data_IF_127639315699
#
_entry.id   IF_127639315699
#
_cell.length_a   1.000
_cell.length_b   1.000
_cell.length_c   1.000
_cell.angle_alpha   90.00
_cell.angle_beta   90.00
_cell.angle_gamma   90.00
#
_symmetry.space_group_name_H-M   'P 1'
#
loop_
_entity.id
_entity.type
_entity.pdbx_description
1 polymer ?
#
# COMPACT_ATOMS: atom_id res chain seq x y z
N UNK A 1 3.49 14.61 -1.19
CA UNK A 1 3.18 13.40 -1.34
C UNK A 1 2.36 12.87 -0.02
N UNK A 2 1.36 13.97 1.15
CA UNK A 2 0.59 13.58 2.27
C UNK A 2 -0.80 12.96 1.91
N UNK A 3 -1.16 13.48 -0.01
CA UNK A 3 -2.25 13.09 -0.40
C UNK A 3 -1.99 11.73 -0.80
N UNK A 4 -1.17 11.27 -1.46
CA UNK A 4 -0.90 9.94 -2.14
C UNK A 4 -0.31 9.18 -1.00
N UNK A 5 0.30 9.43 -0.35
CA UNK A 5 0.36 8.45 1.04
C UNK A 5 -1.45 8.41 1.80
N UNK A 6 -1.84 8.80 1.72
CA UNK A 6 -3.56 8.50 2.70
C UNK A 6 -4.45 7.29 1.56
N UNK A 7 -4.12 7.33 0.00
CA UNK A 7 -4.90 7.02 -0.99
C UNK A 7 -3.97 5.45 -1.12
N UNK A 8 -2.28 5.78 -0.82
CA UNK A 8 -1.98 3.71 -1.10
C UNK A 8 -2.41 3.35 0.27
N UNK A 9 -2.89 3.92 1.58
CA UNK A 9 -3.34 2.92 2.89
C UNK A 9 -4.88 3.01 2.50
N UNK A 10 -5.62 3.66 1.67
CA UNK A 10 -6.93 2.77 0.89
C UNK A 10 -7.13 2.15 0.44
N UNK A 11 -5.37 1.27 -0.14
CA UNK A 11 -5.66 0.10 -1.26
C UNK A 11 -5.47 0.73 -2.87
N UNK A 12 -5.21 2.40 -2.74
CA UNK A 12 -5.48 2.63 -4.24
C UNK A 12 -3.87 2.34 -5.08
N UNK A 13 -3.89 1.01 -5.78
CA UNK A 13 -2.64 0.18 -6.62
C UNK A 13 -1.81 1.64 -7.02
N UNK A 14 -2.54 2.88 -7.88
CA UNK A 14 -1.39 3.71 -8.01
C UNK A 14 -1.08 4.41 -7.28
N UNK A 15 -1.68 4.63 -6.06
CA UNK A 15 -0.79 5.40 -5.40
C UNK A 15 0.13 4.53 -4.31
N UNK A 16 -0.22 3.57 -4.23
CA UNK A 16 1.22 2.22 -3.88
C UNK A 16 2.19 2.20 -4.64
N UNK A 17 1.96 2.22 -5.96
CA UNK A 17 3.54 2.80 -6.75
C UNK A 17 3.84 3.32 -6.75
N UNK A 18 2.82 4.52 -6.65
CA UNK A 18 4.14 6.12 -6.71
C UNK A 18 4.99 6.14 -5.28
N UNK A 19 4.27 5.90 -3.95
CA UNK A 19 4.91 5.82 -2.83
C UNK A 19 6.11 4.51 -2.86
N UNK A 20 5.65 3.75 -3.24
CA UNK A 20 7.27 3.01 -3.49
C UNK A 20 8.38 3.58 -4.44
N UNK A 21 7.81 3.71 -5.56
CA UNK A 21 8.88 4.41 -6.36
C UNK A 21 9.77 6.01 -5.73
N UNK A 22 8.48 6.72 -4.61
CA UNK A 22 9.21 7.80 -3.91
C UNK A 22 10.06 7.21 -3.08
N UNK A 23 9.61 6.74 -2.28
CA UNK A 23 10.33 5.83 -1.21
C UNK A 23 11.95 5.61 -1.90
N UNK A 24 11.94 4.41 -3.04
CA UNK A 24 13.48 3.95 -3.70
C UNK A 24 14.03 5.22 -4.34
N UNK A 25 13.43 6.46 -4.81
CA UNK A 25 14.38 7.77 -4.82
C UNK A 25 14.52 8.76 -4.08
N UNK A 26 14.03 8.76 -3.13
CA UNK A 26 14.32 9.68 -2.28
C UNK A 26 14.77 9.44 -0.41
N UNK A 27 15.34 8.13 -0.50
CA UNK A 27 15.49 7.68 1.50
C UNK A 27 16.40 8.62 2.10
N UNK A 28 16.97 9.22 1.59
CA UNK A 28 17.66 10.27 1.92
C UNK A 28 16.99 11.47 2.70
N UNK A 29 15.90 11.66 2.20
CA UNK A 29 14.68 12.88 2.56
C UNK A 29 13.69 12.54 3.55
N UNK A 30 13.34 11.16 3.24
CA UNK A 30 11.96 10.46 4.24
C UNK A 30 12.14 9.17 3.64
N UNK A 31 10.66 9.18 4.51
CA UNK A 31 10.02 7.30 3.86
C UNK A 31 8.47 7.10 4.55
N UNK A 32 7.96 6.85 3.20
CA UNK A 32 6.59 6.49 3.56
C UNK A 32 6.02 5.00 3.87
N UNK A 33 5.41 5.19 4.89
CA UNK A 33 5.02 3.64 4.87
C UNK A 33 3.84 3.28 4.29
N UNK A 34 3.51 2.17 3.71
CA UNK A 34 3.22 1.74 2.36
C UNK A 34 2.04 0.53 3.40
N UNK A 35 1.45 0.02 3.20
CA UNK A 35 0.23 -1.13 3.38
C UNK A 35 1.01 -2.37 2.87
N UNK A 36 1.07 -3.33 3.75
CA UNK A 36 1.03 -4.70 3.01
C UNK A 36 0.22 -5.36 3.07
N UNK A 37 -0.73 -5.18 1.70
CA UNK A 37 -1.79 -6.28 1.31
C UNK A 37 -1.85 -7.77 2.01
N UNK A 38 -2.91 -7.88 2.37
CA UNK A 38 -3.02 -9.70 2.66
C UNK A 38 -3.01 -10.20 1.06
N UNK A 39 -2.85 -11.62 1.27
CA UNK A 39 -3.52 -12.30 0.76
C UNK A 39 -4.77 -12.27 0.47
N UNK A 40 -5.25 -12.43 -1.26
CA UNK A 40 -6.80 -12.78 -1.43
C UNK A 40 -7.60 -13.95 -1.75
N UNK A 41 -6.53 -14.86 -1.51
CA UNK A 41 -7.06 -16.29 -1.62
C UNK A 41 -7.07 -16.95 0.09
N UNK A 42 -6.33 -15.47 1.11
CA UNK A 42 -6.86 -15.84 2.36
C UNK A 42 -8.06 -15.67 2.74
N UNK A 43 -8.43 -14.18 2.64
CA UNK A 43 -10.11 -13.47 2.36
C UNK A 43 -10.80 -14.73 1.90
N UNK A 44 -10.76 -14.89 0.76
CA UNK A 44 -11.64 -15.97 0.13
C UNK A 44 -12.06 -17.14 0.94
N UNK A 45 -11.09 -17.99 1.66
CA UNK A 45 -11.22 -18.88 2.67
C UNK A 45 -11.93 -18.30 3.85
N UNK A 46 -11.95 -17.68 4.49
CA UNK A 46 -12.44 -16.84 5.59
C UNK A 46 -14.17 -16.34 5.66
N UNK A 47 -13.83 -15.87 3.90
CA UNK A 47 -15.63 -15.97 3.41
C UNK A 47 -16.60 -16.83 3.39
N UNK A 48 -15.80 -17.81 2.93
CA UNK A 48 -16.57 -19.76 2.47
C UNK A 48 -16.43 -20.13 3.53
N UNK A 49 -16.11 -19.53 5.03
CA UNK A 49 -16.11 -20.15 6.59
C UNK A 49 -17.22 -19.26 7.40
N UNK A 50 -18.04 -18.69 6.95
CA UNK A 50 -18.49 -17.90 7.60
C UNK A 50 -20.49 -18.02 7.23
#
# INVERSE_FOLDING_TARGET
MSGVSRRSWARNEAAIETVEHWNRRNMDRGFVTIPKLVDKELIKKIEDSI
#
